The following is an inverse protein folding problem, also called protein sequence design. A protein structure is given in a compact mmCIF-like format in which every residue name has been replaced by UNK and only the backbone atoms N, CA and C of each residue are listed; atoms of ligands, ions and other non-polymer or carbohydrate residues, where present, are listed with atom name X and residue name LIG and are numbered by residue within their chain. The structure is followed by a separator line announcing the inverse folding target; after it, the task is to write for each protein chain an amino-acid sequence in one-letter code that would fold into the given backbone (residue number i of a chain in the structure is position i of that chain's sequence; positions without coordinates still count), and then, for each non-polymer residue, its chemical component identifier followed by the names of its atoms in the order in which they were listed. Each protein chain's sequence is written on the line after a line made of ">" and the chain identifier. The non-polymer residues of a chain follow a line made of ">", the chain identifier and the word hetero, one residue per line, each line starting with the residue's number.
data_IF_138715442721
#
_entry.id   IF_138715442721
#
_cell.length_a   1.000
_cell.length_b   1.000
_cell.length_c   1.000
_cell.angle_alpha   90.00
_cell.angle_beta   90.00
_cell.angle_gamma   90.00
#
_symmetry.space_group_name_H-M   'P 1'
#
loop_
_entity.id
_entity.type
_entity.pdbx_description
1 polymer ?
#
# COMPACT_ATOMS: atom_id res chain seq x y z
N UNK A 1 24.31 -13.45 3.27
CA UNK A 1 24.16 -11.98 3.75
C UNK A 1 23.01 -11.37 3.74
N UNK A 2 22.76 -10.26 4.97
CA UNK A 2 21.52 -9.65 4.87
C UNK A 2 21.66 -8.60 4.62
N UNK A 3 20.80 -7.91 3.68
CA UNK A 3 20.83 -6.15 3.53
C UNK A 3 19.81 -5.34 3.76
N UNK A 4 19.71 -4.65 4.46
CA UNK A 4 18.50 -3.39 4.48
C UNK A 4 18.60 -2.32 3.80
N UNK A 5 17.65 -2.19 3.34
CA UNK A 5 17.69 -0.83 2.17
C UNK A 5 16.14 0.17 3.28
N UNK A 6 16.68 1.19 3.03
CA UNK A 6 15.43 1.96 3.10
C UNK A 6 15.85 3.12 1.84
N UNK A 7 14.46 3.96 1.47
CA UNK A 7 14.01 4.45 -0.16
C UNK A 7 13.57 5.46 0.37
N UNK A 8 14.62 6.69 1.23
CA UNK A 8 14.05 7.85 1.58
C UNK A 8 13.77 8.66 0.35
N UNK A 9 12.82 10.09 0.61
CA UNK A 9 12.89 11.01 -0.75
C UNK A 9 14.29 11.85 -1.66
N UNK A 10 15.42 11.59 -0.37
CA UNK A 10 16.70 12.50 -1.19
C UNK A 10 17.84 11.30 -1.48
N UNK A 11 17.97 10.37 -0.33
CA UNK A 11 18.85 9.31 -0.20
C UNK A 11 18.18 7.65 -0.22
N UNK A 12 19.00 6.46 -0.97
CA UNK A 12 18.68 5.30 -0.86
C UNK A 12 19.69 4.79 0.27
N UNK A 13 19.76 4.37 1.34
CA UNK A 13 20.34 4.12 2.43
C UNK A 13 20.63 2.50 2.55
N UNK A 14 21.67 1.84 2.76
CA UNK A 14 21.89 0.37 2.70
C UNK A 14 22.77 -0.15 3.97
N UNK A 15 22.20 -0.73 4.58
CA UNK A 15 23.01 -1.42 5.57
C UNK A 15 23.44 -2.90 4.89
N UNK A 16 24.15 -3.57 4.99
CA UNK A 16 24.82 -5.12 4.83
C UNK A 16 25.24 -5.44 5.76
N UNK A 17 24.83 -6.58 6.35
CA UNK A 17 25.60 -7.57 7.45
C UNK A 17 26.28 -8.67 6.48
N UNK A 18 27.47 -8.87 6.57
CA UNK A 18 28.15 -10.37 6.25
C UNK A 18 27.78 -11.40 7.04
N UNK A 19 28.51 -12.29 6.65
CA UNK A 19 28.94 -13.63 6.96
C UNK A 19 29.02 -13.32 8.18
N UNK A 20 30.13 -13.21 8.49
CA UNK A 20 31.19 -12.59 9.73
C UNK A 20 30.14 -11.50 10.75
N UNK A 21 29.32 -11.38 10.86
CA UNK A 21 28.64 -10.12 11.66
C UNK A 21 28.90 -8.73 11.54
N UNK A 22 29.90 -8.38 10.17
CA UNK A 22 29.86 -7.29 10.22
C UNK A 22 29.68 -6.10 9.53
N UNK A 23 29.19 -5.08 10.19
CA UNK A 23 27.91 -4.23 9.14
C UNK A 23 28.64 -2.93 8.73
N UNK A 24 28.26 -2.59 7.46
CA UNK A 24 28.81 -1.38 5.97
C UNK A 24 27.55 -0.80 6.34
N UNK A 25 27.47 0.29 6.08
CA UNK A 25 26.63 1.45 5.19
C UNK A 25 27.13 2.03 4.63
N UNK A 26 26.01 2.13 3.65
CA UNK A 26 26.43 2.48 1.94
C UNK A 26 25.31 3.38 1.80
N UNK A 27 25.71 4.43 0.74
CA UNK A 27 24.06 5.43 0.55
C UNK A 27 24.18 6.05 -0.68
N UNK A 28 23.06 5.81 -1.83
CA UNK A 28 23.13 6.07 -2.95
C UNK A 28 22.01 7.47 -3.17
N UNK A 29 22.30 8.31 -4.42
CA UNK A 29 20.83 9.83 -4.37
C UNK A 29 19.75 9.04 -5.08
N UNK A 30 18.69 8.99 -4.23
CA UNK A 30 17.25 8.49 -4.59
C UNK A 30 17.12 8.99 -6.25
N UNK A 31 16.41 7.94 -6.98
CA UNK A 31 16.02 8.63 -8.36
C UNK A 31 13.94 8.46 -8.24
N UNK A 32 14.16 9.30 -7.98
CA UNK A 32 12.48 9.42 -7.47
C UNK A 32 11.57 9.11 -9.04
N UNK A 33 11.93 9.45 -10.19
CA UNK A 33 10.90 8.71 -11.22
C UNK A 33 11.26 7.23 -11.53
N UNK A 34 12.62 6.98 -10.76
CA UNK A 34 12.32 5.52 -11.36
C UNK A 34 13.24 4.73 -9.65
N UNK A 35 12.56 4.36 -8.52
CA UNK A 35 13.48 4.56 -7.54
C UNK A 35 13.72 3.31 -7.23
N UNK A 36 13.48 1.85 -8.17
CA UNK A 36 14.58 0.96 -8.45
C UNK A 36 16.31 1.29 -9.00
N UNK A 37 16.26 2.21 -9.68
CA UNK A 37 17.45 2.46 -10.10
C UNK A 37 18.21 3.06 -9.07
N UNK A 38 17.67 3.87 -7.60
CA UNK A 38 18.82 3.87 -7.01
C UNK A 38 18.98 2.57 -5.78
N UNK A 39 18.04 1.73 -5.43
CA UNK A 39 18.27 0.25 -5.23
C UNK A 39 19.13 -0.13 -5.64
N UNK A 40 19.14 -0.63 -6.86
CA UNK A 40 20.36 -0.96 -7.64
C UNK A 40 21.76 -0.39 -8.10
N UNK A 41 21.85 0.88 -7.93
CA UNK A 41 22.73 2.27 -7.84
C UNK A 41 23.40 1.86 -6.07
N UNK A 42 22.67 1.57 -5.05
CA UNK A 42 23.41 0.95 -3.76
C UNK A 42 24.13 0.13 -3.80
N UNK A 43 23.11 -1.41 -3.96
CA UNK A 43 23.48 -2.20 -4.39
C UNK A 43 25.16 -2.50 -4.99
N UNK A 44 25.21 -2.13 -6.23
CA UNK A 44 26.17 -1.41 -6.72
C UNK A 44 27.68 -1.19 -5.93
N UNK A 45 27.46 -0.06 -5.40
CA UNK A 45 28.31 0.42 -4.21
C UNK A 45 28.71 -0.48 -3.51
N UNK A 46 28.17 -1.65 -2.84
CA UNK A 46 28.15 -2.11 -1.81
C UNK A 46 28.72 -3.37 -2.21
N UNK A 47 28.61 -4.17 -3.71
CA UNK A 47 29.08 -4.74 -4.89
C UNK A 47 30.47 -4.36 -4.47
N UNK A 48 31.32 -3.03 -4.75
CA UNK A 48 32.53 -2.85 -5.27
C UNK A 48 33.54 -3.07 -3.60
N UNK A 49 32.64 -2.39 -2.71
CA UNK A 49 32.92 -2.49 -1.68
C UNK A 49 33.55 -4.04 -0.83
N UNK A 50 32.76 -5.12 -1.53
CA UNK A 50 32.90 -6.38 -1.16
C UNK A 50 33.40 -7.11 -2.10
N UNK A 51 34.63 -6.20 -3.26
CA UNK A 51 35.28 -6.42 -4.69
C UNK A 51 34.29 -7.70 -5.27
N UNK A 52 32.87 -7.49 -5.44
CA UNK A 52 32.76 -8.62 -5.77
C UNK A 52 31.99 -7.60 -7.21
N UNK A 53 31.37 -8.32 -8.44
CA UNK A 53 30.43 -7.83 -10.11
C UNK A 53 29.57 -7.56 -8.91
N UNK A 54 28.47 -7.29 -9.38
CA UNK A 54 26.60 -6.63 -8.86
C UNK A 54 25.93 -7.90 -9.16
N UNK A 55 26.04 -9.14 -9.59
CA UNK A 55 25.76 -10.20 -9.68
C UNK A 55 26.04 -11.57 -8.79
N UNK A 56 27.41 -11.28 -8.44
CA UNK A 56 28.14 -12.25 -7.33
C UNK A 56 27.32 -11.95 -5.77
N UNK A 57 27.36 -10.45 -5.78
CA UNK A 57 26.89 -9.36 -4.75
C UNK A 57 25.99 -9.97 -4.52
N UNK A 58 24.93 -9.89 -5.36
CA UNK A 58 23.11 -9.88 -5.28
C UNK A 58 22.95 -10.96 -5.21
N UNK A 59 23.82 -12.53 -6.02
CA UNK A 59 23.47 -13.63 -5.78
C UNK A 59 23.59 -14.33 -4.54
N UNK A 60 24.70 -13.93 -3.42
CA UNK A 60 25.02 -13.86 -2.21
C UNK A 60 24.16 -13.39 -1.27
N UNK A 61 23.39 -12.96 -1.42
CA UNK A 61 22.29 -12.34 -0.88
C UNK A 61 21.12 -12.69 -0.14
N UNK A 62 21.08 -13.43 0.88
CA UNK A 62 20.14 -14.51 1.47
C UNK A 62 18.69 -13.90 1.45
N UNK A 63 18.65 -12.15 1.94
CA UNK A 63 17.95 -11.72 2.36
C UNK A 63 18.11 -10.24 2.28
N UNK A 64 16.97 -9.75 1.77
CA UNK A 64 16.91 -8.45 1.58
C UNK A 64 15.73 -7.74 2.42
N UNK A 65 16.05 -6.71 3.09
CA UNK A 65 14.60 -5.97 4.33
C UNK A 65 14.47 -4.46 3.98
N UNK A 66 13.28 -4.38 2.98
CA UNK A 66 13.05 -2.96 2.07
C UNK A 66 11.68 -2.24 3.03
N UNK A 67 12.79 -0.78 3.20
CA UNK A 67 11.73 0.19 3.88
C UNK A 67 11.31 0.94 2.47
N UNK A 68 10.37 1.90 2.48
CA UNK A 68 10.03 2.85 1.62
C UNK A 68 9.24 4.11 1.97
N UNK A 69 9.45 4.86 1.73
CA UNK A 69 8.73 5.97 1.88
C UNK A 69 7.63 6.67 0.27
N UNK A 70 7.60 5.47 -0.48
CA UNK A 70 6.96 5.48 -1.91
C UNK A 70 5.54 6.05 -1.31
N UNK A 71 4.82 5.11 -0.59
CA UNK A 71 3.50 5.17 -0.09
C UNK A 71 3.16 6.30 0.41
N UNK A 72 3.77 6.79 1.30
CA UNK A 72 3.40 7.80 2.14
C UNK A 72 3.89 9.37 1.47
N UNK A 73 4.64 9.29 0.49
CA UNK A 73 4.87 10.19 -0.62
C UNK A 73 3.50 10.55 -1.40
N UNK A 74 3.40 9.31 -2.23
CA UNK A 74 1.94 9.46 -2.69
C UNK A 74 1.01 10.44 -2.25
N UNK A 75 0.40 9.78 -0.91
CA UNK A 75 -0.74 10.18 -0.09
C UNK A 75 -0.54 11.67 0.17
N UNK A 76 0.61 12.29 0.49
CA UNK A 76 1.02 13.19 0.91
C UNK A 76 0.66 14.41 -0.21
N UNK A 77 1.41 14.19 -1.04
CA UNK A 77 1.67 15.03 -2.67
C UNK A 77 0.32 14.57 -3.21
N UNK A 78 -1.07 14.05 -2.74
CA UNK A 78 -1.96 13.37 -3.52
C UNK A 78 -1.78 12.69 -5.35
N UNK A 79 -0.27 12.29 -5.50
CA UNK A 79 -0.01 11.67 -6.39
C UNK A 79 -0.32 10.25 -6.76
N UNK A 80 -1.43 10.02 -7.15
CA UNK A 80 -2.01 8.65 -7.13
C UNK A 80 -2.45 7.97 -8.13
N UNK A 81 -3.31 6.46 -8.20
CA UNK A 81 -4.44 6.46 -8.83
C UNK A 81 -5.54 7.25 -8.95
N UNK A 82 -6.09 7.66 -9.91
CA UNK A 82 -7.64 8.18 -10.30
C UNK A 82 -8.89 7.22 -9.27
N UNK A 83 -9.23 7.95 -8.27
CA UNK A 83 -10.15 6.08 -7.38
C UNK A 83 -11.54 6.14 -7.78
N UNK A 84 -11.85 5.14 -7.92
CA UNK A 84 -13.31 5.00 -7.85
C UNK A 84 -14.15 4.06 -7.23
N UNK A 85 -14.90 4.12 -6.34
CA UNK A 85 -15.73 2.93 -5.21
C UNK A 85 -16.99 2.13 -5.26
N UNK A 86 -17.22 1.25 -5.07
CA UNK A 86 -18.77 0.57 -5.30
C UNK A 86 -18.91 0.26 -3.64
N UNK A 87 -19.81 0.92 -3.34
CA UNK A 87 -20.24 0.63 -2.26
C UNK A 87 -21.63 0.62 -2.25
N UNK A 88 -22.63 -0.19 -0.73
CA UNK A 88 -23.53 -0.80 -0.71
C UNK A 88 -24.82 0.65 -1.15
N UNK A 89 -25.87 0.48 -1.62
CA UNK A 89 -27.08 1.30 -1.97
C UNK A 89 -27.32 1.96 -0.55
N UNK A 90 -27.59 3.19 -0.77
CA UNK A 90 -27.67 3.90 0.13
C UNK A 90 -26.44 4.58 1.00
N UNK A 91 -24.89 4.25 0.55
CA UNK A 91 -24.20 4.32 1.37
C UNK A 91 -23.20 5.42 0.78
N UNK A 92 -23.56 5.55 -0.23
CA UNK A 92 -22.63 6.43 -1.38
C UNK A 92 -21.75 7.47 -0.79
N UNK A 93 -22.15 8.01 0.48
CA UNK A 93 -21.96 9.13 1.15
C UNK A 93 -20.91 9.23 2.45
N UNK A 94 -20.50 8.22 2.61
CA UNK A 94 -19.86 7.38 3.54
C UNK A 94 -18.42 8.33 4.03
N UNK A 95 -17.71 8.34 2.65
CA UNK A 95 -16.54 8.88 2.59
C UNK A 95 -16.64 10.23 2.78
N UNK A 96 -17.38 11.24 2.56
CA UNK A 96 -17.44 12.49 2.57
C UNK A 96 -18.12 12.92 4.12
N UNK A 97 -19.16 12.06 4.48
CA UNK A 97 -19.62 12.48 5.66
C UNK A 97 -18.52 12.07 7.10
N UNK A 98 -17.88 11.22 7.08
CA UNK A 98 -16.61 10.81 7.83
C UNK A 98 -16.78 10.89 9.22
N UNK A 99 -18.35 10.41 9.36
CA UNK A 99 -18.87 10.14 10.55
C UNK A 99 -18.98 11.48 11.58
N UNK A 100 -19.04 12.60 10.87
CA UNK A 100 -18.82 14.01 11.52
C UNK A 100 -17.35 14.47 11.56
N UNK A 101 -16.19 13.75 11.46
CA UNK A 101 -14.63 13.66 11.95
C UNK A 101 -14.55 15.13 10.81
N UNK A 102 -14.15 16.07 11.69
CA UNK A 102 -13.54 17.58 11.03
C UNK A 102 -11.86 16.89 11.19
N UNK A 103 -11.12 17.75 9.91
CA UNK A 103 -9.47 17.62 10.26
C UNK A 103 -9.16 18.51 10.53
N UNK A 104 -9.19 19.02 11.37
CA UNK A 104 -8.83 20.75 12.38
C UNK A 104 -7.69 21.03 12.23
N UNK A 105 -6.36 19.92 11.97
CA UNK A 105 -5.10 20.39 11.59
C UNK A 105 -4.62 21.34 12.34
N UNK A 106 -5.02 21.46 13.77
CA UNK A 106 -4.37 22.27 14.22
C UNK A 106 -5.34 23.67 14.60
N UNK A 107 -6.60 23.88 14.57
CA UNK A 107 -7.56 24.69 14.11
C UNK A 107 -8.43 24.15 15.28
N UNK A 108 -9.28 24.87 15.56
CA UNK A 108 -10.25 24.95 16.80
C UNK A 108 -11.48 23.67 15.83
N UNK A 109 -11.68 22.52 16.90
CA UNK A 109 -12.57 22.12 16.44
C UNK A 109 -14.61 23.01 16.51
N UNK A 110 -14.35 23.92 17.73
CA UNK A 110 -15.86 24.70 16.77
C UNK A 110 -15.71 25.59 15.92
N UNK A 111 -14.39 26.08 15.05
CA UNK A 111 -14.59 26.45 14.06
C UNK A 111 -15.67 26.20 12.65
N UNK A 112 -16.85 26.31 12.56
CA UNK A 112 -17.80 26.74 11.57
C UNK A 112 -17.89 27.06 10.26
N UNK A 113 -16.48 27.79 9.65
CA UNK A 113 -16.22 27.43 8.59
C UNK A 113 -15.51 26.72 8.33
N UNK A 114 -14.62 26.08 8.57
CA UNK A 114 -13.88 25.11 8.58
C UNK A 114 -14.34 24.56 6.71
N UNK A 115 -13.28 24.72 6.06
CA UNK A 115 -13.07 24.59 4.59
C UNK A 115 -14.08 22.73 4.80
N UNK A 116 -14.83 22.31 3.70
CA UNK A 116 -15.06 21.13 3.41
C UNK A 116 -13.97 20.34 3.04
N UNK A 117 -13.51 19.09 3.35
CA UNK A 117 -12.34 17.96 3.26
C UNK A 117 -12.78 17.44 2.02
N UNK A 118 -11.29 17.63 1.12
CA UNK A 118 -11.77 17.07 -0.42
C UNK A 118 -11.40 15.48 -0.02
N UNK A 119 -12.10 14.53 -0.52
CA UNK A 119 -11.96 12.98 -0.44
C UNK A 119 -10.68 12.70 -1.42
N UNK A 120 -10.24 11.17 -1.33
CA UNK A 120 -9.30 10.75 -2.62
C UNK A 120 -10.42 10.37 -3.59
N UNK A 121 -11.59 9.70 -3.05
CA UNK A 121 -12.75 9.76 -4.08
C UNK A 121 -13.85 11.11 -4.25
N UNK A 122 -13.90 11.32 -5.77
CA UNK A 122 -15.22 12.60 -5.54
C UNK A 122 -16.09 11.24 -5.53
N UNK A 123 -17.23 12.12 -5.25
CA UNK A 123 -18.15 11.60 -4.48
C UNK A 123 -19.42 11.49 -5.88
N UNK A 124 -18.50 12.04 -7.43
CA UNK A 124 -19.17 10.82 -8.66
C UNK A 124 -18.67 9.90 -8.74
N UNK A 125 -17.62 9.33 -8.40
CA UNK A 125 -16.88 8.05 -8.20
C UNK A 125 -17.09 7.02 -7.82
N UNK A 126 -17.64 7.36 -6.45
CA UNK A 126 -18.89 6.43 -5.37
C UNK A 126 -19.89 6.18 -6.25
N UNK A 127 -20.16 4.81 -6.68
CA UNK A 127 -21.59 4.11 -7.25
C UNK A 127 -21.93 3.04 -6.36
N UNK A 128 -23.38 3.71 -6.12
CA UNK A 128 -23.83 2.30 -5.42
C UNK A 128 -24.22 1.13 -5.62
N UNK A 129 -24.16 0.00 -5.37
CA UNK A 129 -24.65 -1.56 -6.06
C UNK A 129 -25.84 -2.14 -5.26
N UNK A 130 -26.65 -2.39 -6.08
CA UNK A 130 -28.18 -3.01 -4.93
C UNK A 130 -27.49 -4.57 -4.69
N UNK A 131 -26.70 -4.22 -3.26
CA UNK A 131 -26.40 -5.57 -2.54
C UNK A 131 -27.28 -5.48 -0.94
N UNK A 132 -27.28 -6.38 -0.10
CA UNK A 132 -27.01 -6.01 1.35
C UNK A 132 -26.89 -7.40 2.11
N UNK A 133 -25.52 -7.22 3.32
CA UNK A 133 -25.66 -8.85 4.15
C UNK A 133 -26.03 -7.94 5.68
N UNK A 134 -26.43 -8.98 6.40
CA UNK A 134 -26.90 -8.24 7.83
C UNK A 134 -25.40 -8.82 8.30
N UNK A 135 -25.36 -8.28 9.88
CA UNK A 135 -24.54 -8.16 10.94
C UNK A 135 -23.70 -9.34 11.24
N UNK A 136 -24.96 -10.94 10.62
CA UNK A 136 -24.28 -12.27 11.12
C UNK A 136 -23.86 -12.54 9.74
N UNK A 137 -23.21 -11.62 8.67
CA UNK A 137 -22.79 -12.23 7.63
C UNK A 137 -23.80 -12.75 6.11
N UNK A 138 -24.75 -12.36 6.90
CA UNK A 138 -26.04 -13.52 5.86
C UNK A 138 -26.79 -12.32 4.62
N UNK A 139 -26.84 -12.98 3.88
CA UNK A 139 -27.50 -12.35 2.85
C UNK A 139 -29.18 -11.96 2.62
N UNK A 140 -28.96 -10.34 3.03
CA UNK A 140 -30.66 -9.31 3.06
C UNK A 140 -30.89 -9.15 1.54
N UNK A 141 -30.03 -9.16 0.64
CA UNK A 141 -30.38 -8.74 -0.57
C UNK A 141 -29.47 -9.31 -1.63
N UNK A 142 -29.20 -9.68 -2.32
CA UNK A 142 -28.09 -10.63 -3.30
C UNK A 142 -27.53 -9.56 -4.31
N UNK A 143 -26.44 -9.92 -4.29
CA UNK A 143 -25.58 -8.84 -5.34
C UNK A 143 -26.16 -8.82 -6.66
N UNK A 144 -26.38 -7.22 -7.16
CA UNK A 144 -27.28 -7.32 -8.42
C UNK A 144 -25.81 -7.07 -9.10
N UNK A 145 -25.13 -8.15 -10.12
CA UNK A 145 -24.15 -8.17 -10.71
C UNK A 145 -24.25 -6.96 -12.02
N UNK A 146 -25.37 -6.70 -12.17
CA UNK A 146 -25.60 -5.77 -13.55
C UNK A 146 -25.84 -4.65 -13.26
N UNK A 147 -25.41 -4.12 -11.69
CA UNK A 147 -25.31 -2.63 -10.94
C UNK A 147 -23.19 -2.81 -10.85
N UNK A 148 -22.60 -4.00 -11.04
CA UNK A 148 -21.42 -3.85 -10.75
C UNK A 148 -20.34 -3.53 -12.48
N UNK A 149 -21.58 -4.07 -13.61
CA UNK A 149 -20.68 -3.88 -14.74
C UNK A 149 -21.20 -2.89 -15.13
N UNK A 150 -22.41 -2.40 -14.95
CA UNK A 150 -22.82 -0.95 -15.37
C UNK A 150 -21.81 0.20 -14.54
N UNK A 151 -21.52 -0.26 -12.95
CA UNK A 151 -20.52 0.65 -12.52
C UNK A 151 -19.24 1.26 -13.12
N UNK A 152 -18.62 -0.29 -13.93
CA UNK A 152 -17.56 -0.60 -14.00
C UNK A 152 -17.68 -0.07 -15.83
N UNK A 153 -18.27 0.29 -16.22
CA UNK A 153 -18.06 1.06 -17.54
C UNK A 153 -18.35 2.34 -17.27
N UNK A 154 -19.06 3.47 -16.30
CA UNK A 154 -18.98 4.53 -15.76
C UNK A 154 -18.11 5.16 -15.02
N UNK A 155 -17.67 4.22 -14.17
CA UNK A 155 -15.60 4.12 -13.80
C UNK A 155 -15.00 4.60 -14.95
N UNK A 156 -14.84 3.63 -15.93
CA UNK A 156 -14.07 3.55 -17.16
C UNK A 156 -13.80 4.92 -17.94
N UNK A 157 -15.18 5.10 -18.28
CA UNK A 157 -15.37 6.24 -18.58
C UNK A 157 -14.82 7.57 -18.46
N UNK A 158 -15.22 7.53 -17.06
CA UNK A 158 -14.36 8.66 -15.78
C UNK A 158 -12.89 8.59 -16.06
N UNK A 159 -12.30 8.03 -16.63
CA UNK A 159 -10.91 8.01 -16.48
C UNK A 159 -10.30 7.30 -15.06
N UNK A 160 -10.72 6.09 -14.26
CA UNK A 160 -10.73 6.03 -13.37
C UNK A 160 -9.55 4.92 -13.79
N UNK A 161 -8.81 4.72 -12.41
CA UNK A 161 -7.43 4.12 -12.97
C UNK A 161 -7.41 2.31 -11.41
N UNK A 162 -7.98 2.41 -10.80
CA UNK A 162 -8.15 1.83 -9.53
C UNK A 162 -9.86 2.01 -8.97
N UNK A 163 -10.14 0.72 -8.44
CA UNK A 163 -11.70 0.46 -7.56
C UNK A 163 -11.40 0.23 -6.61
N UNK A 164 -11.58 0.72 -5.53
CA UNK A 164 -12.09 0.34 -4.28
C UNK A 164 -13.32 -0.66 -4.30
N UNK A 165 -13.82 -1.88 -3.53
CA UNK A 165 -15.03 -2.21 -3.17
C UNK A 165 -15.08 -2.38 -1.55
N UNK A 166 -16.14 -1.63 -1.27
CA UNK A 166 -16.53 -1.61 -0.07
C UNK A 166 -18.11 -1.87 0.22
N UNK A 167 -18.13 -2.75 1.12
CA UNK A 167 -20.06 -2.76 1.47
C UNK A 167 -19.69 -3.40 2.82
N UNK A 168 -21.15 -2.88 2.73
CA UNK A 168 -21.82 -3.27 4.49
C UNK A 168 -21.63 -4.48 4.95
N UNK A 169 -20.90 -4.50 6.01
CA UNK A 169 -20.78 -6.26 7.25
C UNK A 169 -20.13 -7.09 6.14
N UNK A 170 -18.82 -6.40 5.07
CA UNK A 170 -18.43 -7.70 4.60
C UNK A 170 -17.08 -7.85 5.18
N UNK A 171 -16.77 -7.36 6.32
CA UNK A 171 -15.78 -8.08 7.32
C UNK A 171 -16.60 -9.23 7.91
N UNK A 172 -17.77 -9.40 8.33
CA UNK A 172 -18.60 -10.71 8.67
C UNK A 172 -18.70 -11.64 7.20
N UNK A 173 -19.11 -11.66 6.34
CA UNK A 173 -18.81 -12.30 5.22
C UNK A 173 -18.10 -11.03 3.58
N UNK A 174 -17.06 -11.67 2.90
CA UNK A 174 -16.64 -10.67 1.86
C UNK A 174 -17.40 -11.35 0.75
N UNK A 175 -18.58 -12.35 0.43
CA UNK A 175 -18.74 -13.38 -0.56
C UNK A 175 -19.02 -11.97 -2.19
N UNK A 176 -19.77 -11.24 -1.62
CA UNK A 176 -20.19 -10.02 -2.51
C UNK A 176 -19.24 -9.29 -2.61
N UNK A 177 -17.97 -8.87 -1.81
CA UNK A 177 -17.25 -7.75 -3.12
C UNK A 177 -16.02 -8.76 -3.30
N UNK A 178 -15.93 -10.25 -2.91
CA UNK A 178 -15.25 -11.09 -3.86
C UNK A 178 -15.54 -11.09 -5.13
N UNK A 179 -17.15 -11.33 -5.38
CA UNK A 179 -17.78 -11.17 -6.49
C UNK A 179 -17.76 -10.41 -7.37
N UNK A 180 -18.13 -9.06 -6.61
CA UNK A 180 -17.61 -7.81 -7.48
C UNK A 180 -16.29 -7.83 -7.93
N UNK A 181 -15.27 -8.18 -7.16
CA UNK A 181 -14.29 -7.69 -7.55
C UNK A 181 -13.57 -8.75 -8.90
N UNK A 182 -14.21 -9.74 -8.81
CA UNK A 182 -14.33 -10.73 -10.14
C UNK A 182 -14.85 -10.45 -11.07
N UNK A 183 -16.02 -9.77 -11.09
CA UNK A 183 -16.76 -9.32 -11.85
C UNK A 183 -16.48 -7.95 -12.83
N UNK A 184 -15.26 -6.95 -11.55
CA UNK A 184 -14.49 -5.78 -12.46
C UNK A 184 -13.43 -6.23 -13.08
N UNK A 185 -12.44 -7.01 -12.70
CA UNK A 185 -11.64 -7.83 -13.21
C UNK A 185 -11.91 -8.23 -14.48
N UNK A 186 -12.84 -9.04 -14.81
CA UNK A 186 -13.43 -9.47 -16.11
C UNK A 186 -13.60 -8.02 -16.97
N UNK A 187 -14.53 -7.05 -16.61
CA UNK A 187 -15.27 -5.83 -17.24
C UNK A 187 -14.00 -5.16 -17.17
N UNK A 188 -13.03 -4.52 -16.27
CA UNK A 188 -12.25 -3.53 -16.15
C UNK A 188 -10.70 -4.44 -15.91
N UNK A 189 -10.67 -4.87 -17.15
CA UNK A 189 -9.08 -5.51 -16.70
C UNK A 189 -7.78 -4.54 -15.99
N UNK A 190 -8.09 -3.68 -16.91
CA UNK A 190 -6.63 -2.67 -16.77
C UNK A 190 -7.00 -1.42 -15.49
N UNK A 191 -8.10 -2.15 -14.65
CA UNK A 191 -8.06 -0.94 -13.36
C UNK A 191 -7.48 -2.00 -12.28
N UNK A 192 -6.90 -1.29 -11.16
CA UNK A 192 -6.33 -2.23 -10.05
C UNK A 192 -7.69 -1.93 -8.99
N UNK A 193 -8.04 -3.33 -9.14
CA UNK A 193 -9.04 -3.75 -7.82
C UNK A 193 -8.52 -4.24 -6.28
N UNK A 194 -9.43 -3.29 -5.26
CA UNK A 194 -9.03 -4.03 -3.88
C UNK A 194 -10.43 -4.30 -3.10
N UNK A 195 -11.01 -5.08 -2.52
CA UNK A 195 -11.91 -5.20 -1.89
C UNK A 195 -11.31 -5.11 -0.07
N UNK A 196 -12.38 -4.50 0.69
CA UNK A 196 -12.75 -4.09 2.08
C UNK A 196 -12.19 -5.15 3.31
N UNK A 197 -12.66 -6.17 2.73
CA UNK A 197 -12.42 -7.38 3.43
C UNK A 197 -10.98 -8.21 3.43
N UNK A 198 -10.40 -8.24 2.43
CA UNK A 198 -9.08 -8.22 2.26
C UNK A 198 -7.91 -7.36 2.51
N UNK A 199 -8.81 -6.10 2.50
CA UNK A 199 -7.62 -4.77 3.40
C UNK A 199 -7.64 -4.52 4.92
N UNK A 200 -9.25 -4.57 5.28
CA UNK A 200 -9.01 -4.57 6.82
C UNK A 200 -10.57 -4.32 6.71
N UNK A 201 -10.31 -6.22 7.32
CA UNK A 201 -12.08 -6.94 7.74
C UNK A 201 -12.21 -6.70 8.99
N UNK A 202 -12.25 -5.43 9.29
CA UNK A 202 -12.77 -4.56 10.63
C UNK A 202 -13.85 -4.68 10.64
N UNK A 203 -15.55 -4.30 11.60
CA UNK A 203 -16.08 -3.74 12.04
C UNK A 203 -15.69 -1.58 11.79
N UNK A 204 -16.81 -1.07 11.13
CA UNK A 204 -16.61 -0.04 11.22
C UNK A 204 -16.46 0.25 9.63
N UNK A 205 -17.64 0.82 8.86
CA UNK A 205 -17.85 1.46 7.35
C UNK A 205 -16.70 2.01 6.94
N UNK A 206 -16.35 3.64 7.74
CA UNK A 206 -15.96 4.89 7.09
C UNK A 206 -14.41 4.61 7.41
N UNK A 207 -13.74 3.74 8.55
CA UNK A 207 -12.32 3.50 8.32
C UNK A 207 -12.21 2.49 7.60
N UNK A 208 -12.65 1.44 7.25
CA UNK A 208 -12.49 0.08 6.09
C UNK A 208 -12.83 1.08 5.08
N UNK A 209 -13.46 1.58 4.71
CA UNK A 209 -13.42 1.79 3.19
C UNK A 209 -12.52 2.96 3.00
N UNK A 210 -12.18 4.11 3.39
CA UNK A 210 -11.12 4.96 3.80
C UNK A 210 -9.89 4.48 3.76
N UNK A 211 -9.41 3.32 4.46
CA UNK A 211 -8.49 2.55 4.17
C UNK A 211 -7.85 1.94 2.81
N UNK A 212 -9.35 1.19 2.49
CA UNK A 212 -9.51 0.55 1.02
C UNK A 212 -9.35 1.81 0.16
N UNK A 213 -10.00 2.58 -0.06
CA UNK A 213 -9.52 3.81 -0.92
C UNK A 213 -8.22 4.02 -0.55
N UNK A 214 -7.54 4.27 0.09
CA UNK A 214 -6.02 4.85 0.22
C UNK A 214 -4.96 3.37 -0.45
N UNK A 215 -5.51 2.54 -0.08
CA UNK A 215 -5.04 0.91 -0.48
C UNK A 215 -4.72 0.76 -2.46
N UNK A 216 -5.95 1.53 -3.02
CA UNK A 216 -6.60 1.61 -4.45
C UNK A 216 -5.53 2.35 -4.53
N UNK A 217 -5.70 4.13 -3.88
CA UNK A 217 -5.25 5.07 -4.70
C UNK A 217 -3.52 4.74 -4.80
N UNK A 218 -2.71 4.13 -3.75
CA UNK A 218 -1.03 3.69 -4.20
C UNK A 218 -1.04 2.27 -4.35
N UNK A 219 -2.02 1.52 -4.70
CA UNK A 219 -1.49 0.10 -5.17
C UNK A 219 -0.88 0.49 -6.03
N UNK A 220 -1.26 0.68 -7.34
CA UNK A 220 -0.81 1.12 -9.02
C UNK A 220 1.09 1.21 -8.71
N UNK A 221 1.49 2.39 -8.13
CA UNK A 221 2.41 2.75 -8.24
C UNK A 221 3.51 1.95 -7.26
N UNK A 222 2.97 1.77 -6.02
CA UNK A 222 3.53 0.97 -5.34
C UNK A 222 3.66 -0.82 -6.28
N UNK A 223 2.86 -1.46 -7.10
CA UNK A 223 2.83 -2.63 -7.40
C UNK A 223 4.01 -2.46 -8.59
N UNK A 224 4.36 -1.44 -9.42
CA UNK A 224 4.90 -1.17 -10.67
C UNK A 224 6.31 -1.30 -9.90
N UNK A 225 6.47 -0.55 -8.78
CA UNK A 225 7.98 0.14 -8.10
C UNK A 225 8.58 -1.81 -7.68
N UNK A 226 7.69 -2.15 -7.06
CA UNK A 226 8.07 -4.02 -6.84
C UNK A 226 8.32 -5.11 -7.75
N UNK A 227 7.53 -5.13 -9.18
CA UNK A 227 7.38 -5.67 -10.04
C UNK A 227 8.48 -4.77 -10.88
N UNK A 228 9.00 -4.18 -10.79
CA UNK A 228 10.15 -3.63 -11.45
C UNK A 228 11.56 -4.06 -10.72
N UNK A 229 11.74 -3.80 -9.45
CA UNK A 229 12.54 -3.78 -8.26
C UNK A 229 12.56 -5.56 -8.44
N UNK A 230 12.06 -6.15 -8.40
CA UNK A 230 11.60 -7.65 -8.41
C UNK A 230 12.78 -8.23 -9.73
N UNK A 231 12.18 -7.72 -10.60
CA UNK A 231 12.49 -8.19 -11.93
C UNK A 231 14.20 -7.62 -11.79
N UNK A 232 14.52 -6.96 -11.69
CA UNK A 232 15.95 -6.17 -11.56
C UNK A 232 16.98 -6.94 -10.64
N UNK A 233 16.36 -7.40 -9.59
CA UNK A 233 17.00 -8.34 -8.70
C UNK A 233 17.25 -9.94 -9.04
N UNK A 234 16.05 -10.45 -9.48
CA UNK A 234 16.04 -11.79 -10.39
C UNK A 234 17.24 -11.59 -11.25
N UNK A 235 17.30 -10.97 -12.20
CA UNK A 235 18.17 -10.16 -13.55
C UNK A 235 19.80 -10.26 -12.72
N UNK A 236 19.87 -9.80 -11.47
CA UNK A 236 21.17 -9.86 -11.17
C UNK A 236 21.26 -11.03 -10.23
N UNK A 237 20.99 -12.24 -10.21
CA UNK A 237 20.71 -13.48 -9.80
C UNK A 237 20.10 -13.66 -7.96
N UNK A 238 19.55 -12.82 -7.51
CA UNK A 238 18.78 -13.19 -6.04
C UNK A 238 18.33 -14.24 -5.72
N UNK A 239 19.18 -15.27 -4.85
CA UNK A 239 18.53 -16.22 -4.57
C UNK A 239 18.24 -16.15 -3.13
N UNK A 240 17.93 -15.31 -2.05
CA UNK A 240 17.31 -14.95 -1.32
C UNK A 240 16.14 -14.24 -1.45
N UNK A 241 15.49 -13.68 -0.52
CA UNK A 241 14.13 -13.29 -0.45
C UNK A 241 13.97 -11.50 0.15
N UNK A 242 13.44 -11.02 -0.83
CA UNK A 242 12.79 -9.58 -0.52
C UNK A 242 11.29 -9.98 0.29
N UNK A 243 11.81 -8.80 1.32
CA UNK A 243 10.70 -8.86 1.90
C UNK A 243 10.72 -6.94 2.56
N UNK A 244 9.42 -6.86 2.69
CA UNK A 244 8.86 -5.65 2.94
C UNK A 244 8.88 -4.95 4.37
N UNK A 245 9.16 -4.21 4.50
CA UNK A 245 8.84 -3.51 5.69
C UNK A 245 7.69 -2.51 5.63
N UNK A 246 6.71 -2.99 7.10
CA UNK A 246 5.30 -2.72 7.28
C UNK A 246 5.01 -1.36 8.61
N UNK A 247 4.18 -0.42 7.74
CA UNK A 247 4.22 0.09 9.31
C UNK A 247 4.00 0.04 10.35
N UNK A 248 3.59 -1.07 10.79
CA UNK A 248 3.55 -2.12 12.09
C UNK A 248 4.71 -2.50 12.60
N UNK A 249 5.85 -2.43 11.98
CA UNK A 249 6.90 -2.84 12.17
C UNK A 249 7.33 -4.15 11.51
N UNK A 250 6.28 -5.01 11.40
CA UNK A 250 6.98 -6.40 10.37
C UNK A 250 6.96 -6.38 9.08
N UNK A 251 7.39 -7.56 8.80
CA UNK A 251 8.39 -7.74 7.11
C UNK A 251 6.97 -8.66 6.59
N UNK A 252 6.85 -8.58 5.39
CA UNK A 252 6.07 -9.11 4.20
C UNK A 252 6.75 -9.79 2.84
N UNK A 253 6.47 -10.28 1.84
CA UNK A 253 6.57 -10.88 0.69
C UNK A 253 6.29 -9.70 0.00
N UNK A 254 6.37 -9.46 -1.36
CA UNK A 254 6.44 -8.08 -2.18
C UNK A 254 4.74 -8.53 -2.39
N UNK A 255 4.15 -10.15 -2.66
CA UNK A 255 3.18 -10.35 -3.41
C UNK A 255 2.27 -10.30 -2.73
N UNK A 256 2.08 -10.16 -0.93
CA UNK A 256 1.38 -10.01 0.18
C UNK A 256 0.78 -8.64 -0.19
N UNK A 257 1.94 -7.78 -0.19
CA UNK A 257 2.48 -6.13 -0.12
C UNK A 257 1.42 -5.53 -1.09
N UNK A 258 1.71 -6.27 -2.37
CA UNK A 258 1.12 -5.62 -4.09
C UNK A 258 -0.28 -5.53 -3.66
N UNK A 259 -1.05 -6.50 -3.12
CA UNK A 259 -2.46 -6.16 -2.69
C UNK A 259 -3.09 -5.38 -1.74
N UNK A 260 -2.49 -4.77 -0.52
CA UNK A 260 -2.01 -4.42 1.15
C UNK A 260 -1.41 -3.39 0.59
N UNK A 261 -0.82 -2.36 -0.09
CA UNK A 261 -0.06 -1.45 -0.56
C UNK A 261 -0.56 -0.47 0.69
N UNK A 262 -1.58 0.02 0.97
CA UNK A 262 -1.89 0.96 2.29
C UNK A 262 -1.10 0.52 3.58
N UNK A 263 -0.60 -0.63 3.23
CA UNK A 263 0.79 -1.27 4.90
C UNK A 263 1.82 -0.43 5.09
N UNK A 264 2.29 0.18 3.60
CA UNK A 264 3.66 0.32 3.16
C UNK A 264 3.50 1.87 3.64
N UNK A 265 2.43 2.62 3.93
CA UNK A 265 2.40 3.89 4.52
C UNK A 265 3.02 3.78 5.95
N UNK A 266 4.05 4.64 5.81
CA UNK A 266 4.78 4.95 7.13
C UNK A 266 5.83 3.41 7.60
N UNK A 267 5.73 2.74 6.39
CA UNK A 267 7.20 1.40 6.67
C UNK A 267 8.38 2.22 7.18
N UNK A 268 8.58 3.27 6.35
CA UNK A 268 10.08 3.67 6.43
C UNK A 268 10.80 4.01 7.86
N UNK A 269 9.71 5.04 9.03
CA UNK A 269 10.13 5.28 10.13
C UNK A 269 9.52 3.96 11.04
N UNK A 270 8.85 2.69 10.97
CA UNK A 270 8.21 1.64 11.12
C UNK A 270 9.11 0.91 12.11
N UNK A 271 10.47 0.50 11.64
CA UNK A 271 11.44 -0.07 11.66
C UNK A 271 12.64 0.89 12.87
N UNK A 272 12.47 1.55 13.14
CA UNK A 272 12.99 2.80 14.17
C UNK A 272 12.89 2.11 15.60
N UNK A 273 11.40 2.13 15.95
CA UNK A 273 11.59 1.78 17.34
C UNK A 273 12.26 0.81 17.86
N UNK A 274 11.88 -0.31 16.92
CA UNK A 274 12.44 -1.95 17.03
C UNK A 274 14.12 -1.67 17.52
N UNK A 275 14.58 -0.69 16.21
CA UNK A 275 16.11 -0.61 16.56
C UNK A 275 16.65 0.17 17.55
N UNK A 276 15.88 0.88 17.70
CA UNK A 276 16.23 1.71 19.46
C UNK A 276 16.01 0.73 20.41
N UNK A 277 15.05 -0.05 20.69
CA UNK A 277 14.90 -1.24 21.63
C UNK A 277 16.21 -2.03 21.71
N UNK A 278 16.62 -2.24 20.40
CA UNK A 278 17.64 -4.04 20.48
C UNK A 278 18.71 -3.09 21.08
N UNK A 279 19.52 -1.59 20.40
CA UNK A 279 20.04 -0.90 21.19
C UNK A 279 20.06 -0.69 22.15
N UNK A 280 19.03 -0.30 22.60
CA UNK A 280 18.77 0.74 24.35
C UNK A 280 18.62 -0.99 25.18
N UNK A 281 18.71 -1.92 24.80
CA UNK A 281 18.79 -3.45 25.59
C UNK A 281 20.06 -4.30 25.33
N UNK A 282 21.13 -4.18 24.23
CA UNK A 282 22.96 -3.66 24.31
C UNK A 282 23.35 -3.19 25.38
N UNK A 283 22.82 -1.68 25.30
CA UNK A 283 23.64 -0.80 26.27
C UNK A 283 23.20 -0.81 27.62
N UNK A 284 22.21 -1.67 28.26
CA UNK A 284 21.60 -2.54 29.69
C UNK A 284 20.87 -0.78 29.87
N UNK A 285 20.31 -0.30 28.91
CA UNK A 285 18.88 1.33 28.90
C UNK A 285 17.52 0.53 29.08
N UNK A 286 17.04 -0.28 29.60
CA UNK A 286 15.85 -0.56 29.58
C UNK A 286 14.71 0.59 29.58
#
# INVERSE_FOLDING_TARGET
>A
MIVSIDVGGTFTDCLVVDAAGAVRAFKAPTTPRSPADGVMQVLAKAATAYRQSPGEFVGAVELIIHGTTLATNALVERRGATVGMLTTKGFRDILALRRGFKNVGGRSMYDVFFPPYRPLVPRRHCLPVTERMNQRGQVVTPLDEGDVRGAAETLMASGVTAVAVGFLHSYANGSHEARAAEILREAFPQAYVVTSHEILPVWGEFERFSTTVASAFVGPIVSTYLNDLGSRLDARGLKGRLLLVQADGHVQSVGEVARKAVYLVGSGPAAAPTAGTFIGDLGNHR
#
